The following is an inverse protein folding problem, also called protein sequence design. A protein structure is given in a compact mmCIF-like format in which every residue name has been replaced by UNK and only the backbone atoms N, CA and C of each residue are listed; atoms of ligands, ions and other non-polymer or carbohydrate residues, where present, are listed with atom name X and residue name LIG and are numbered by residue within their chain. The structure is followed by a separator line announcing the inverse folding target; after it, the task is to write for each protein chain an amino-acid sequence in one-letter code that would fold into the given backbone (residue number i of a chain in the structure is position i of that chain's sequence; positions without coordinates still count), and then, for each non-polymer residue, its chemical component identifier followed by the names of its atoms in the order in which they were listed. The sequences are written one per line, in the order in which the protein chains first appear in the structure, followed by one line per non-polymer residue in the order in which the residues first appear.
data_IF_522178309930
#
_entry.id   IF_522178309930
#
_cell.length_a   1.000
_cell.length_b   1.000
_cell.length_c   1.000
_cell.angle_alpha   90.00
_cell.angle_beta   90.00
_cell.angle_gamma   90.00
#
_symmetry.space_group_name_H-M   'P 1'
#
loop_
_entity.id
_entity.type
_entity.pdbx_description
1 polymer ?
#
# COMPACT_ATOMS: atom_id res chain seq x y z
N UNK A 1 -75.48 32.88 -41.32
CA UNK A 1 -74.87 32.22 -40.24
C UNK A 1 -73.63 33.41 -39.92
N UNK A 2 -74.17 34.55 -38.87
CA UNK A 2 -73.84 34.00 -37.29
C UNK A 2 -72.45 34.81 -37.28
N UNK A 3 -72.52 36.18 -36.38
CA UNK A 3 -72.75 36.06 -34.99
C UNK A 3 -71.21 35.90 -34.26
N UNK A 4 -70.65 36.28 -32.97
CA UNK A 4 -70.59 37.12 -32.11
C UNK A 4 -69.54 37.49 -31.17
N UNK A 5 -69.18 38.14 -30.45
CA UNK A 5 -68.61 38.51 -28.79
C UNK A 5 -67.52 37.81 -28.84
N UNK A 6 -66.27 38.57 -28.24
CA UNK A 6 -66.16 38.49 -26.74
C UNK A 6 -65.73 37.84 -26.18
N UNK A 7 -64.55 37.75 -25.39
CA UNK A 7 -64.65 38.01 -23.99
C UNK A 7 -63.02 37.11 -23.44
N UNK A 8 -62.48 38.21 -22.69
CA UNK A 8 -61.07 38.23 -21.43
C UNK A 8 -60.60 36.53 -21.39
N UNK A 9 -59.74 36.63 -20.58
CA UNK A 9 -59.06 35.60 -20.23
C UNK A 9 -57.93 35.79 -19.37
N UNK A 10 -57.90 36.33 -18.08
CA UNK A 10 -57.28 36.50 -16.91
C UNK A 10 -56.41 35.08 -16.42
N UNK A 11 -54.98 35.55 -15.65
CA UNK A 11 -54.38 34.54 -15.76
C UNK A 11 -52.45 35.50 -15.29
N UNK A 12 -52.46 36.40 -14.43
CA UNK A 12 -52.12 34.94 -12.71
C UNK A 12 -50.37 35.02 -13.02
N UNK A 13 -49.85 35.68 -12.22
CA UNK A 13 -48.65 35.53 -11.13
C UNK A 13 -47.49 34.71 -11.80
N UNK A 14 -45.84 35.27 -11.62
CA UNK A 14 -45.72 35.22 -10.94
C UNK A 14 -43.95 35.22 -10.57
N UNK A 15 -43.56 36.01 -9.99
CA UNK A 15 -41.52 36.65 -9.53
C UNK A 15 -41.51 34.85 -9.15
N UNK A 16 -40.30 34.81 -9.92
CA UNK A 16 -39.67 33.75 -9.50
C UNK A 16 -38.41 34.41 -9.04
N UNK A 17 -37.89 34.74 -7.77
CA UNK A 17 -36.85 35.23 -7.18
C UNK A 17 -35.48 34.26 -8.10
N UNK A 18 -34.18 35.26 -8.12
CA UNK A 18 -33.38 34.50 -8.70
C UNK A 18 -32.50 34.83 -7.65
N UNK A 19 -32.25 33.03 -6.86
CA UNK A 19 -31.10 33.18 -5.76
C UNK A 19 -30.49 32.38 -6.12
N UNK A 20 -29.33 32.68 -6.98
CA UNK A 20 -28.12 31.57 -7.58
C UNK A 20 -27.82 30.37 -6.01
N UNK A 21 -28.18 29.39 -5.19
CA UNK A 21 -27.74 28.91 -4.78
C UNK A 21 -26.37 28.02 -5.33
N UNK A 22 -25.66 28.77 -4.78
CA UNK A 22 -24.02 28.31 -4.73
C UNK A 22 -24.17 26.92 -3.91
N UNK A 23 -23.80 25.53 -5.14
CA UNK A 23 -23.54 24.31 -4.64
C UNK A 23 -22.26 23.97 -3.75
N UNK A 24 -21.88 24.46 -2.64
CA UNK A 24 -21.09 24.03 -1.55
C UNK A 24 -20.91 22.73 -2.03
N UNK A 25 -19.62 22.06 -2.34
CA UNK A 25 -19.35 20.75 -2.66
C UNK A 25 -19.20 20.19 -1.49
N UNK A 26 -19.92 18.90 -1.12
CA UNK A 26 -19.90 18.32 0.18
C UNK A 26 -18.95 17.52 0.23
N UNK A 27 -18.61 18.05 1.57
CA UNK A 27 -17.01 17.66 2.26
C UNK A 27 -17.26 16.54 2.27
N UNK A 28 -18.27 15.17 2.45
CA UNK A 28 -17.95 13.79 2.34
C UNK A 28 -17.40 13.29 1.21
N UNK A 29 -17.64 13.67 0.33
CA UNK A 29 -17.57 13.31 -1.10
C UNK A 29 -15.55 13.14 -1.32
N UNK A 30 -14.93 14.45 -0.72
CA UNK A 30 -13.62 13.85 -0.92
C UNK A 30 -12.95 13.82 0.44
N UNK A 31 -13.80 13.63 1.61
CA UNK A 31 -12.99 12.59 2.53
C UNK A 31 -13.20 11.10 2.48
N UNK A 32 -14.09 10.78 1.12
CA UNK A 32 -14.14 9.34 1.18
C UNK A 32 -13.25 8.88 -0.27
N UNK A 33 -13.14 9.99 -0.95
CA UNK A 33 -12.15 10.17 -1.92
C UNK A 33 -10.07 9.66 -1.24
N UNK A 34 -10.03 10.68 -0.39
CA UNK A 34 -9.32 10.85 0.55
C UNK A 34 -8.96 9.35 1.12
N UNK A 35 -9.85 9.36 1.57
CA UNK A 35 -9.53 7.72 2.43
C UNK A 35 -9.33 6.34 1.38
N UNK A 36 -10.10 6.79 0.27
CA UNK A 36 -9.22 5.52 -0.99
C UNK A 36 -8.57 5.18 -1.28
N UNK A 37 -8.15 6.93 -1.57
CA UNK A 37 -6.44 7.61 -2.03
C UNK A 37 -5.36 6.75 -1.16
N UNK A 38 -5.84 6.65 0.55
CA UNK A 38 -5.17 6.47 1.10
C UNK A 38 -4.34 5.04 1.23
N UNK A 39 -5.89 4.69 1.41
CA UNK A 39 -5.58 2.90 1.73
C UNK A 39 -5.01 2.36 0.07
N UNK A 40 -5.09 2.71 -0.97
CA UNK A 40 -4.51 2.38 -2.18
C UNK A 40 -3.08 2.76 -2.32
N UNK A 41 -2.72 3.55 -1.70
CA UNK A 41 -1.76 4.07 -1.45
C UNK A 41 -0.62 3.33 -0.49
N UNK A 42 -1.23 3.21 0.62
CA UNK A 42 -0.66 2.06 1.59
C UNK A 42 -0.72 0.50 1.09
N UNK A 43 -1.57 0.49 0.24
CA UNK A 43 -2.03 -1.21 -0.79
C UNK A 43 -0.40 -0.88 -1.41
N UNK A 44 0.21 -0.17 -2.46
CA UNK A 44 0.84 -0.16 -3.14
C UNK A 44 2.48 0.24 -2.41
N UNK A 45 2.41 0.39 -1.62
CA UNK A 45 3.39 0.72 -0.97
C UNK A 45 3.64 -1.03 0.38
N UNK A 46 2.76 -1.25 1.03
CA UNK A 46 3.23 -2.82 1.13
C UNK A 46 3.41 -3.62 -0.08
N UNK A 47 3.09 -3.32 -1.77
CA UNK A 47 3.07 -4.60 -2.24
C UNK A 47 5.02 -3.98 -2.79
N UNK A 48 5.42 -2.98 -3.07
CA UNK A 48 6.39 -2.80 -3.16
C UNK A 48 7.22 -3.10 -2.22
N UNK A 49 7.62 -3.21 -0.76
CA UNK A 49 8.49 -3.36 0.21
C UNK A 49 8.45 -4.84 0.13
N UNK A 50 7.31 -5.46 -0.51
CA UNK A 50 7.58 -7.11 -0.40
C UNK A 50 8.22 -7.61 -1.47
N UNK A 51 7.92 -6.71 -2.46
CA UNK A 51 8.36 -7.10 -4.21
C UNK A 51 10.53 -7.22 -3.84
N UNK A 52 10.58 -6.17 -3.21
CA UNK A 52 12.00 -6.04 -2.99
C UNK A 52 12.57 -7.08 -1.64
N UNK A 53 11.60 -7.38 -1.26
CA UNK A 53 12.13 -8.12 0.27
C UNK A 53 12.03 -9.34 -0.80
N UNK A 54 11.21 -10.14 -1.35
CA UNK A 54 11.45 -11.75 -2.59
C UNK A 54 12.45 -11.19 -3.48
N UNK A 55 12.58 -10.30 -4.03
CA UNK A 55 14.34 -10.16 -4.91
C UNK A 55 15.19 -10.46 -4.12
N UNK A 56 15.45 -9.48 -2.81
CA UNK A 56 16.76 -10.03 -2.26
C UNK A 56 16.96 -11.28 -1.44
N UNK A 57 15.90 -11.61 -1.16
CA UNK A 57 15.89 -13.30 -0.31
C UNK A 57 16.51 -13.76 -1.75
N UNK A 58 16.04 -14.04 -2.49
CA UNK A 58 16.15 -14.84 -3.77
C UNK A 58 17.83 -14.66 -3.84
N UNK A 59 18.11 -13.45 -3.78
CA UNK A 59 19.72 -12.97 -4.22
C UNK A 59 20.74 -14.01 -3.10
N UNK A 60 19.93 -13.38 -2.36
CA UNK A 60 20.35 -14.16 -0.59
C UNK A 60 20.89 -15.69 -1.40
N UNK A 61 20.11 -16.36 -1.32
CA UNK A 61 19.26 -17.95 -1.81
C UNK A 61 20.75 -18.56 -3.22
N UNK A 62 20.13 -17.58 -4.05
CA UNK A 62 21.60 -17.61 -5.31
C UNK A 62 22.92 -17.32 -4.98
N UNK A 63 23.45 -16.62 -3.99
CA UNK A 63 24.62 -16.86 -3.19
C UNK A 63 25.10 -17.79 -2.34
N UNK A 64 24.13 -18.39 -1.52
CA UNK A 64 23.95 -19.38 -0.29
C UNK A 64 24.34 -20.75 -1.45
N UNK A 65 23.81 -20.87 -2.65
CA UNK A 65 24.22 -21.74 -3.65
C UNK A 65 25.06 -21.73 -4.62
N UNK A 66 25.76 -20.45 -4.52
CA UNK A 66 27.21 -20.67 -5.73
C UNK A 66 28.28 -20.73 -4.63
N UNK A 67 29.47 -20.76 -5.73
CA UNK A 67 30.90 -21.02 -4.86
C UNK A 67 31.58 -19.69 -4.68
N UNK A 68 30.53 -18.47 -4.84
CA UNK A 68 31.22 -17.23 -4.46
C UNK A 68 31.39 -16.68 -3.20
N UNK A 69 32.73 -16.54 -2.58
CA UNK A 69 33.07 -16.08 -1.39
C UNK A 69 32.41 -14.81 -0.42
N UNK A 70 32.43 -14.24 -1.26
CA UNK A 70 32.09 -12.84 -0.76
C UNK A 70 30.67 -12.08 -1.67
N UNK A 71 29.83 -11.42 -1.33
CA UNK A 71 28.64 -11.01 -1.46
C UNK A 71 29.38 -9.34 -2.35
N UNK A 72 29.25 -9.99 -3.70
CA UNK A 72 29.39 -8.71 -4.73
C UNK A 72 28.09 -8.39 -5.44
N UNK A 73 28.31 -7.24 -6.14
CA UNK A 73 27.13 -6.88 -7.41
C UNK A 73 27.54 -7.59 -8.70
N UNK A 74 28.57 -7.45 -9.19
CA UNK A 74 28.73 -9.23 -10.03
C UNK A 74 30.00 -9.81 -10.18
N UNK A 75 29.60 -11.27 -10.07
CA UNK A 75 30.38 -12.12 -9.84
C UNK A 75 30.72 -12.81 -10.80
N UNK A 76 31.68 -12.03 -11.97
CA UNK A 76 32.21 -12.68 -13.28
C UNK A 76 30.82 -12.82 -14.09
N UNK A 77 30.04 -14.03 -14.33
CA UNK A 77 29.08 -14.38 -15.12
C UNK A 77 27.50 -13.74 -14.51
N UNK A 78 27.61 -13.48 -13.15
CA UNK A 78 26.09 -12.88 -12.21
C UNK A 78 26.49 -11.87 -12.44
N UNK A 79 25.16 -10.78 -12.78
CA UNK A 79 25.12 -9.69 -11.80
C UNK A 79 24.10 -10.11 -11.22
N UNK A 80 24.04 -9.68 -9.48
CA UNK A 80 22.60 -9.69 -8.82
C UNK A 80 22.01 -8.67 -8.69
N UNK A 81 22.76 -7.27 -9.19
CA UNK A 81 21.50 -6.19 -9.48
C UNK A 81 21.11 -6.23 -11.17
N UNK A 82 21.29 -6.29 -11.80
CA UNK A 82 20.46 -6.91 -13.13
C UNK A 82 18.96 -8.38 -12.56
N UNK A 83 19.80 -9.05 -12.17
CA UNK A 83 18.90 -10.41 -11.51
C UNK A 83 17.44 -9.79 -10.15
N UNK A 84 18.21 -8.97 -9.52
CA UNK A 84 17.07 -8.39 -8.52
C UNK A 84 15.82 -7.46 -9.39
N UNK A 85 16.77 -6.93 -10.05
CA UNK A 85 15.44 -5.48 -11.02
C UNK A 85 14.97 -6.32 -11.90
N UNK A 86 15.44 -7.58 -12.76
CA UNK A 86 14.26 -8.39 -13.36
C UNK A 86 13.41 -9.54 -12.66
N UNK A 87 13.47 -9.81 -11.41
CA UNK A 87 12.42 -10.03 -10.05
C UNK A 87 11.62 -9.45 -9.40
N UNK A 88 12.12 -8.02 -9.75
CA UNK A 88 10.83 -6.72 -9.02
C UNK A 88 10.03 -6.30 -10.75
N UNK A 89 10.90 -6.58 -11.48
CA UNK A 89 9.96 -6.27 -12.91
C UNK A 89 9.16 -7.11 -13.62
N UNK A 90 9.44 -8.55 -13.31
CA UNK A 90 8.40 -9.73 -12.95
C UNK A 90 6.71 -9.49 -12.23
N UNK A 91 7.30 -9.01 -11.32
CA UNK A 91 5.93 -8.22 -10.35
C UNK A 91 5.32 -7.10 -10.73
N UNK A 92 6.14 -6.23 -10.53
CA UNK A 92 5.55 -4.66 -11.58
C UNK A 92 4.83 -4.70 -12.56
N UNK A 93 5.66 -5.20 -13.55
CA UNK A 93 4.97 -5.05 -15.26
C UNK A 93 4.41 -6.58 -15.99
N UNK A 94 3.87 -7.58 -15.38
CA UNK A 94 3.28 -8.73 -15.88
C UNK A 94 2.57 -8.19 -16.94
N UNK A 95 2.76 -8.99 -17.88
CA UNK A 95 2.08 -8.48 -19.62
C UNK A 95 0.83 -9.31 -19.28
N UNK A 96 -0.38 -8.46 -19.42
CA UNK A 96 -1.47 -8.90 -19.57
C UNK A 96 -2.06 -9.39 -18.47
N UNK A 97 -3.68 -9.52 -18.37
CA UNK A 97 -4.28 -9.97 -17.43
C UNK A 97 -4.28 -11.29 -16.61
N UNK A 98 -4.17 -12.11 -17.30
CA UNK A 98 -3.60 -13.67 -16.85
C UNK A 98 -2.15 -13.81 -16.26
N UNK A 99 -0.99 -12.88 -16.49
CA UNK A 99 0.02 -12.92 -15.86
C UNK A 99 0.07 -11.88 -14.33
N UNK A 100 -1.27 -11.47 -14.49
CA UNK A 100 -1.09 -10.39 -13.27
C UNK A 100 -2.26 -11.14 -12.67
N UNK A 101 -3.27 -11.89 -12.72
CA UNK A 101 -3.95 -13.02 -11.74
C UNK A 101 -2.78 -13.66 -11.32
N UNK A 102 -1.70 -14.30 -11.36
CA UNK A 102 -1.20 -15.32 -11.52
C UNK A 102 0.00 -14.64 -10.36
N UNK A 103 0.84 -13.36 -10.95
CA UNK A 103 1.48 -12.55 -10.00
C UNK A 103 0.58 -12.21 -8.53
N UNK A 104 -0.29 -11.87 -8.72
CA UNK A 104 -1.60 -11.72 -7.14
C UNK A 104 -1.49 -12.75 -6.48
N UNK A 105 -1.64 -14.31 -7.12
CA UNK A 105 -1.65 -15.20 -6.61
C UNK A 105 -0.48 -15.99 -5.93
N UNK A 106 -0.01 -15.56 -6.37
CA UNK A 106 1.57 -16.04 -5.43
C UNK A 106 2.20 -14.89 -4.94
N UNK A 107 1.76 -13.71 -4.42
CA UNK A 107 1.54 -12.08 -3.67
C UNK A 107 1.16 -12.94 -2.52
N UNK A 108 0.20 -13.63 -2.79
CA UNK A 108 -0.90 -14.32 -1.38
C UNK A 108 -0.33 -14.94 -1.03
N UNK A 109 0.59 -15.78 -1.67
CA UNK A 109 0.83 -17.31 -1.13
C UNK A 109 2.27 -16.72 -0.30
N UNK A 110 3.25 -15.55 -0.94
CA UNK A 110 4.41 -15.38 -0.33
C UNK A 110 3.54 -14.48 1.23
N UNK A 111 2.78 -14.18 1.14
CA UNK A 111 1.88 -13.20 2.13
C UNK A 111 1.61 -13.60 3.31
N UNK A 112 1.05 -15.13 3.06
CA UNK A 112 0.51 -15.86 3.78
C UNK A 112 1.32 -17.31 4.60
N UNK A 113 2.49 -17.51 3.76
CA UNK A 113 3.68 -18.81 4.12
C UNK A 113 4.78 -18.02 4.42
N UNK A 114 5.41 -16.66 4.31
CA UNK A 114 6.41 -16.52 4.15
C UNK A 114 6.71 -14.73 5.25
N UNK A 115 5.68 -14.44 5.00
CA UNK A 115 5.79 -13.01 5.52
C UNK A 115 4.82 -13.32 6.56
N UNK A 116 3.68 -14.22 7.17
CA UNK A 116 3.30 -14.85 7.94
C UNK A 116 2.62 -13.57 8.67
N UNK A 117 1.46 -12.95 7.74
CA UNK A 117 0.51 -12.47 8.48
C UNK A 117 -0.86 -12.90 9.07
N UNK A 118 -0.13 -14.38 10.08
CA UNK A 118 -1.22 -15.14 10.62
C UNK A 118 -0.50 -15.50 11.96
N UNK A 119 0.55 -14.98 12.78
CA UNK A 119 1.02 -15.07 13.45
C UNK A 119 1.58 -14.41 14.76
N UNK A 120 1.96 -13.04 13.92
CA UNK A 120 2.07 -11.90 15.20
C UNK A 120 1.05 -11.40 15.78
N UNK A 121 0.23 -11.43 15.14
CA UNK A 121 -1.29 -10.64 15.51
C UNK A 121 -1.59 -11.52 16.36
N UNK A 122 -1.27 -13.00 16.67
CA UNK A 122 -2.27 -13.54 17.75
C UNK A 122 -1.10 -13.65 19.04
N UNK A 123 -0.26 -12.95 18.96
CA UNK A 123 0.87 -13.19 20.20
C UNK A 123 0.85 -12.28 20.76
N UNK A 124 0.44 -12.43 22.16
CA UNK A 124 0.27 -11.13 23.25
C UNK A 124 1.44 -10.31 23.41
N UNK A 125 1.12 -9.18 23.98
CA UNK A 125 2.24 -8.03 24.26
C UNK A 125 3.00 -8.64 24.75
N UNK A 126 3.21 -9.26 26.42
CA UNK A 126 3.96 -10.09 27.17
C UNK A 126 4.87 -11.01 25.95
N UNK A 127 4.59 -11.64 25.13
CA UNK A 127 5.16 -12.66 24.25
C UNK A 127 6.21 -11.84 23.44
N UNK A 128 5.84 -10.67 22.52
CA UNK A 128 6.00 -10.03 21.72
C UNK A 128 7.82 -9.66 22.99
N UNK A 129 7.30 -8.65 23.93
CA UNK A 129 7.98 -8.07 24.67
C UNK A 129 9.46 -8.87 25.51
N UNK A 130 9.22 -10.20 25.74
CA UNK A 130 10.08 -10.99 25.80
C UNK A 130 10.98 -12.30 24.58
N UNK A 131 10.39 -11.44 23.05
CA UNK A 131 11.58 -11.89 22.28
C UNK A 131 12.45 -11.31 22.85
N UNK A 132 13.67 -12.44 22.13
CA UNK A 132 15.53 -12.38 22.58
C UNK A 132 15.58 -10.80 21.86
N UNK A 133 15.37 -10.32 20.31
CA UNK A 133 15.57 -9.11 19.95
C UNK A 133 15.60 -8.05 20.72
N UNK A 134 13.93 -8.00 21.46
CA UNK A 134 13.59 -6.95 22.08
C UNK A 134 14.29 -6.90 23.93
N UNK A 135 14.03 -7.91 23.95
CA UNK A 135 15.10 -8.24 25.57
C UNK A 135 16.60 -7.66 25.09
N UNK A 136 17.36 -7.74 23.63
CA UNK A 136 18.66 -7.56 23.64
C UNK A 136 18.52 -5.92 23.48
N UNK A 137 17.48 -5.13 22.83
CA UNK A 137 16.98 -3.83 22.62
C UNK A 137 16.71 -2.84 23.87
N UNK A 138 16.01 -3.80 24.75
CA UNK A 138 16.12 -3.47 26.39
C UNK A 138 17.08 -3.37 26.82
N UNK A 139 18.00 -4.36 26.68
CA UNK A 139 19.87 -4.19 27.35
C UNK A 139 20.52 -3.35 26.68
N UNK A 140 20.61 -2.91 25.83
CA UNK A 140 21.21 -1.71 25.10
C UNK A 140 20.74 -0.58 25.62
N UNK A 141 19.38 -0.05 25.40
CA UNK A 141 18.64 0.72 26.16
C UNK A 141 19.23 1.39 27.89
N UNK A 142 19.37 0.25 28.55
CA UNK A 142 19.35 0.21 30.28
C UNK A 142 21.40 0.61 30.20
N UNK A 143 22.33 -0.14 29.24
CA UNK A 143 23.15 0.17 28.85
C UNK A 143 24.21 1.61 28.93
N UNK A 144 22.79 1.93 27.60
CA UNK A 144 23.28 3.90 27.09
C UNK A 144 22.79 4.92 28.61
N UNK A 145 21.67 4.51 29.19
CA UNK A 145 20.86 5.02 30.56
C UNK A 145 22.34 5.27 31.44
N UNK A 146 22.37 4.12 31.58
CA UNK A 146 23.84 3.98 33.06
C UNK A 146 24.76 4.68 32.30
N UNK A 147 25.61 4.76 31.52
CA UNK A 147 26.42 5.75 30.77
C UNK A 147 26.06 6.49 30.79
N UNK A 148 25.26 7.63 30.71
CA UNK A 148 24.87 8.95 31.03
C UNK A 148 24.90 9.65 32.32
N UNK A 149 24.15 8.61 33.28
CA UNK A 149 24.37 9.02 34.40
C UNK A 149 25.65 8.78 35.73
N UNK A 150 26.58 8.60 34.71
CA UNK A 150 27.81 8.81 35.50
C UNK A 150 28.39 9.49 35.34
N UNK A 151 28.83 10.04 37.08
CA UNK A 151 29.32 11.97 37.02
C UNK A 151 30.65 12.21 36.65
#
# INVERSE_FOLDING_TARGET
MADIEHQEGEGSTTQVNSEGQQAEPSQESTAAAASLQARQRRRIAQLEEKLESIAYIACQVQFALSSVTSWRSVDGDFDCIQFWRTIVDFFERPPGREARCRVDRLLEWWTRKVFGRNHCDDLSTTAKANMSVNALARQRAQRDDLSFDSP
#
